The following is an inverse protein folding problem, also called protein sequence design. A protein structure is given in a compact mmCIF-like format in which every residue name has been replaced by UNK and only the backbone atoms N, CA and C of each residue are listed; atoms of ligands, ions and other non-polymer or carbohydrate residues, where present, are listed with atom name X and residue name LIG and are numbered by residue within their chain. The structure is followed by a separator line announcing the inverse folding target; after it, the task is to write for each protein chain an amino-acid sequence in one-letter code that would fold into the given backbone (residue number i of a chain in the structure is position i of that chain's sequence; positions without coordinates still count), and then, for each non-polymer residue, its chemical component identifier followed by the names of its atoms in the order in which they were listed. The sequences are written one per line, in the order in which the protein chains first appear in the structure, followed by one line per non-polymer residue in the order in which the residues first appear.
data_IF_993722518198
#
_entry.id   IF_993722518198
#
_cell.length_a   1.000
_cell.length_b   1.000
_cell.length_c   1.000
_cell.angle_alpha   90.00
_cell.angle_beta   90.00
_cell.angle_gamma   90.00
#
_symmetry.space_group_name_H-M   'P 1'
#
loop_
_entity.id
_entity.type
_entity.pdbx_description
1 polymer ?
#
# COMPACT_ATOMS: atom_id res chain seq x y z
N UNK A 1 12.56 0.63 -13.33
CA UNK A 1 12.49 1.11 -11.49
C UNK A 1 13.20 3.15 -12.52
N UNK A 2 12.62 3.76 -11.81
CA UNK A 2 12.66 5.22 -11.96
C UNK A 2 13.67 5.91 -11.23
N UNK A 3 14.80 6.90 -11.54
CA UNK A 3 15.59 7.31 -10.85
C UNK A 3 15.46 8.82 -11.50
N UNK A 4 15.28 9.53 -10.27
CA UNK A 4 15.74 11.34 -10.72
C UNK A 4 16.45 11.38 -9.73
N UNK A 5 17.61 12.90 -10.58
CA UNK A 5 18.11 13.38 -9.32
C UNK A 5 17.90 14.69 -9.46
N UNK A 6 18.47 15.51 -8.56
CA UNK A 6 18.02 16.72 -8.35
C UNK A 6 19.53 17.68 -7.25
N UNK A 7 20.10 18.39 -7.84
CA UNK A 7 21.30 19.20 -6.89
C UNK A 7 21.01 20.69 -7.08
N UNK A 8 21.55 21.65 -6.12
CA UNK A 8 21.79 23.23 -6.37
C UNK A 8 22.08 23.75 -7.84
N UNK A 9 22.94 22.75 -8.14
CA UNK A 9 24.01 23.12 -9.38
C UNK A 9 23.91 21.48 -10.50
N UNK A 10 24.40 21.95 -11.46
CA UNK A 10 24.65 20.91 -12.24
C UNK A 10 25.69 20.23 -12.91
N UNK A 11 26.65 20.48 -11.97
CA UNK A 11 27.75 19.49 -11.85
C UNK A 11 27.50 18.89 -10.81
N UNK A 12 27.13 19.35 -9.44
CA UNK A 12 26.44 18.10 -8.91
C UNK A 12 25.57 16.87 -8.85
N UNK A 13 24.23 17.46 -9.71
CA UNK A 13 23.50 16.46 -10.51
C UNK A 13 24.60 15.99 -11.57
N UNK A 14 25.00 16.17 -12.09
CA UNK A 14 25.72 14.98 -13.26
C UNK A 14 26.70 13.97 -13.06
N UNK A 15 27.47 14.56 -11.45
CA UNK A 15 28.16 13.86 -10.69
C UNK A 15 26.97 12.48 -10.09
N UNK A 16 25.86 12.92 -9.39
CA UNK A 16 25.35 11.76 -9.17
C UNK A 16 24.75 10.74 -10.05
N UNK A 17 24.59 11.50 -11.30
CA UNK A 17 24.12 10.55 -12.35
C UNK A 17 25.28 9.98 -13.07
N UNK A 18 26.48 10.27 -13.28
CA UNK A 18 27.70 9.67 -13.43
C UNK A 18 28.12 8.02 -12.42
N UNK A 19 27.80 8.60 -11.50
CA UNK A 19 28.05 7.62 -10.08
C UNK A 19 27.31 6.49 -10.59
N UNK A 20 25.94 6.62 -10.80
CA UNK A 20 24.51 5.72 -11.11
C UNK A 20 24.99 5.11 -12.43
N UNK A 21 25.35 5.66 -13.20
CA UNK A 21 25.77 5.34 -14.98
C UNK A 21 27.10 4.54 -14.34
N UNK A 22 27.74 4.47 -14.05
CA UNK A 22 29.41 3.59 -13.98
C UNK A 22 29.02 2.17 -13.03
N UNK A 23 28.04 2.29 -12.02
CA UNK A 23 27.21 0.84 -11.18
C UNK A 23 26.53 0.28 -12.12
N UNK A 24 25.72 1.04 -12.81
CA UNK A 24 24.48 -0.03 -13.74
C UNK A 24 25.87 -0.35 -15.37
N UNK A 25 26.66 0.20 -15.34
CA UNK A 25 27.38 -0.25 -16.70
C UNK A 25 28.45 -1.37 -15.80
N UNK A 26 29.20 -1.56 -14.76
CA UNK A 26 29.51 -2.98 -14.29
C UNK A 26 28.72 -3.71 -14.10
N UNK A 27 27.70 -3.68 -13.38
CA UNK A 27 26.49 -4.64 -12.70
C UNK A 27 25.90 -5.35 -14.34
N UNK A 28 25.77 -4.15 -15.74
CA UNK A 28 25.85 -4.89 -16.53
C UNK A 28 26.84 -5.68 -17.44
N UNK A 29 28.12 -5.87 -17.14
CA UNK A 29 29.30 -6.02 -17.53
C UNK A 29 29.26 -7.12 -16.28
N UNK A 30 28.58 -7.45 -15.49
CA UNK A 30 28.89 -8.84 -14.68
C UNK A 30 27.47 -9.89 -15.15
N UNK A 31 26.47 -9.17 -15.77
CA UNK A 31 25.39 -10.10 -16.16
C UNK A 31 24.87 -10.64 -14.87
N UNK A 32 25.22 -10.51 -13.59
CA UNK A 32 24.64 -11.27 -12.01
C UNK A 32 23.48 -10.29 -11.78
N UNK A 33 23.11 -9.22 -12.02
CA UNK A 33 22.74 -8.44 -11.59
C UNK A 33 20.78 -8.16 -11.72
N UNK A 34 20.63 -9.32 -12.98
CA UNK A 34 19.08 -9.12 -13.98
C UNK A 34 18.82 -7.66 -14.51
N UNK A 35 19.47 -6.90 -14.49
CA UNK A 35 19.50 -5.39 -14.83
C UNK A 35 19.98 -5.81 -16.54
N UNK A 36 18.95 -5.65 -17.18
CA UNK A 36 18.87 -5.45 -18.78
C UNK A 36 19.46 -4.64 -19.33
N UNK A 37 19.39 -3.48 -18.69
CA UNK A 37 19.46 -1.90 -19.75
C UNK A 37 18.89 -1.14 -19.03
N UNK A 38 19.32 0.07 -19.77
CA UNK A 38 19.29 1.61 -18.78
C UNK A 38 19.01 2.50 -19.66
N UNK A 39 18.43 3.95 -19.59
CA UNK A 39 18.25 4.85 -20.68
C UNK A 39 18.28 6.22 -19.52
N UNK A 40 19.03 6.82 -20.10
CA UNK A 40 19.47 8.46 -19.78
C UNK A 40 18.54 9.28 -20.63
N UNK A 41 17.92 10.24 -19.56
CA UNK A 41 17.32 11.35 -20.61
C UNK A 41 17.39 12.85 -19.67
N UNK A 42 17.68 13.94 -20.35
CA UNK A 42 17.30 15.46 -19.86
C UNK A 42 16.48 16.02 -20.81
N UNK A 43 15.91 15.55 -21.44
CA UNK A 43 14.78 15.77 -22.50
C UNK A 43 13.43 16.43 -21.67
N UNK A 44 12.48 17.40 -21.64
CA UNK A 44 11.78 17.58 -20.38
C UNK A 44 10.63 17.30 -20.99
N UNK A 45 10.56 16.96 -22.59
CA UNK A 45 9.13 16.20 -22.85
C UNK A 45 9.10 14.87 -22.72
N UNK A 46 10.51 14.43 -22.81
CA UNK A 46 10.34 12.33 -22.69
C UNK A 46 10.31 12.28 -20.99
N UNK A 47 10.57 13.18 -19.71
CA UNK A 47 10.48 13.30 -18.61
C UNK A 47 9.66 13.44 -18.08
N UNK A 48 8.26 14.07 -18.89
CA UNK A 48 6.76 14.75 -18.67
C UNK A 48 5.88 13.17 -19.60
N UNK A 49 6.21 12.42 -20.18
CA UNK A 49 5.50 11.39 -20.83
C UNK A 49 6.03 10.27 -19.66
N UNK A 50 7.03 10.37 -19.19
CA UNK A 50 7.78 9.17 -18.05
C UNK A 50 6.70 9.41 -16.98
N UNK A 51 6.38 10.41 -16.38
CA UNK A 51 5.88 10.70 -15.29
C UNK A 51 4.21 10.53 -15.28
N UNK A 52 3.99 11.26 -16.76
CA UNK A 52 2.33 10.97 -17.54
C UNK A 52 2.19 9.58 -17.76
N UNK A 53 2.85 8.57 -18.03
CA UNK A 53 3.09 6.70 -17.91
C UNK A 53 3.02 6.56 -16.25
N UNK A 54 3.25 7.08 -15.16
CA UNK A 54 3.70 6.27 -14.18
C UNK A 54 2.38 7.11 -13.08
N UNK A 55 2.04 8.13 -13.57
CA UNK A 55 0.57 8.30 -12.88
C UNK A 55 -0.49 7.82 -13.44
N UNK A 56 -0.28 7.44 -14.82
CA UNK A 56 -1.28 6.72 -15.52
C UNK A 56 -1.86 4.97 -15.05
N UNK A 57 -0.58 4.16 -14.25
CA UNK A 57 0.18 3.07 -14.21
C UNK A 57 -0.82 2.53 -12.89
N UNK A 58 -0.88 3.21 -12.26
CA UNK A 58 -2.09 3.09 -10.88
C UNK A 58 -3.63 2.95 -11.43
N UNK A 59 -4.01 3.67 -12.51
CA UNK A 59 -5.48 4.00 -12.70
C UNK A 59 -5.63 2.15 -13.86
N UNK A 60 -4.92 2.29 -14.04
CA UNK A 60 -4.71 0.99 -15.46
C UNK A 60 -4.86 -0.22 -14.62
N UNK A 61 -4.13 -0.58 -13.41
CA UNK A 61 -4.44 -1.44 -12.06
C UNK A 61 -6.11 -1.79 -12.00
N UNK A 62 -6.39 -1.02 -11.85
CA UNK A 62 -7.93 -0.71 -11.52
C UNK A 62 -9.07 -1.26 -12.40
N UNK A 63 -8.30 -0.75 -13.77
CA UNK A 63 -9.34 -1.68 -14.86
C UNK A 63 -9.16 -3.14 -15.60
N UNK A 64 -8.43 -3.80 -14.37
CA UNK A 64 -8.53 -5.45 -14.62
C UNK A 64 -9.29 -6.04 -15.61
N UNK A 65 -10.00 -6.99 -16.22
CA UNK A 65 -11.31 -7.50 -16.90
C UNK A 65 -11.02 -8.83 -15.85
N UNK A 66 -12.38 -8.88 -15.84
CA UNK A 66 -12.70 -10.68 -15.37
C UNK A 66 -13.46 -10.05 -13.43
N UNK A 67 -13.38 -10.89 -13.09
CA UNK A 67 -14.08 -10.80 -11.17
C UNK A 67 -13.00 -10.52 -10.69
N UNK A 68 -11.86 -11.23 -10.44
CA UNK A 68 -10.54 -10.76 -9.42
C UNK A 68 -10.22 -9.25 -10.05
N UNK A 69 -9.81 -8.13 -8.74
CA UNK A 69 -10.16 -7.19 -8.83
C UNK A 69 -9.16 -7.12 -7.94
N UNK A 70 -7.25 -6.05 -8.35
CA UNK A 70 -6.48 -5.66 -7.21
C UNK A 70 -7.42 -4.56 -6.55
N UNK A 71 -7.08 -5.27 -4.80
CA UNK A 71 -7.98 -4.68 -3.99
C UNK A 71 -6.50 -4.04 -2.74
N UNK A 72 -6.66 -2.92 -2.41
CA UNK A 72 -5.55 -2.35 -1.60
C UNK A 72 -5.12 -2.64 -0.41
N UNK A 73 -5.67 -4.01 0.24
CA UNK A 73 -5.53 -4.32 1.62
C UNK A 73 -4.16 -4.63 2.47
N UNK A 74 -3.18 -4.49 1.53
CA UNK A 74 -1.75 -4.89 2.12
C UNK A 74 -1.05 -3.62 1.31
N UNK A 75 -1.68 -2.64 0.82
CA UNK A 75 -0.99 -1.19 0.41
C UNK A 75 -0.30 -0.69 1.47
N UNK A 76 0.79 0.32 0.84
CA UNK A 76 1.13 1.51 1.93
C UNK A 76 2.27 0.55 3.14
N UNK A 77 2.65 -0.81 2.85
CA UNK A 77 3.63 -0.95 3.90
C UNK A 77 4.84 0.16 3.33
N UNK A 78 5.52 0.11 4.95
CA UNK A 78 7.22 1.11 4.73
C UNK A 78 8.05 0.21 5.32
N UNK A 79 9.37 -0.62 4.66
CA UNK A 79 10.35 -0.55 5.73
C UNK A 79 12.01 0.18 5.79
N UNK A 80 12.87 0.16 5.98
CA UNK A 80 14.19 0.57 6.04
C UNK A 80 14.12 0.32 4.73
N UNK A 81 14.52 1.22 3.91
CA UNK A 81 15.20 1.41 2.38
C UNK A 81 16.33 0.08 2.36
N UNK A 82 17.28 -0.23 3.11
CA UNK A 82 18.41 -1.19 3.19
C UNK A 82 17.39 -2.44 3.38
N UNK A 83 16.62 -2.50 3.80
CA UNK A 83 15.83 -4.07 3.85
C UNK A 83 14.77 -4.20 2.72
N UNK A 84 14.50 -3.15 1.67
CA UNK A 84 13.49 -3.47 0.83
C UNK A 84 13.69 -4.41 -0.13
N UNK A 85 14.61 -4.87 -0.95
CA UNK A 85 15.00 -5.18 -1.79
C UNK A 85 14.91 -7.15 -1.08
N UNK A 86 14.78 -7.68 0.28
CA UNK A 86 14.76 -8.69 0.79
C UNK A 86 13.23 -8.99 1.02
N UNK A 87 12.51 -7.88 1.37
CA UNK A 87 11.23 -7.49 1.54
C UNK A 87 10.50 -7.55 1.07
N UNK A 88 10.34 -7.20 -0.62
CA UNK A 88 9.73 -7.77 -2.04
C UNK A 88 10.16 -8.60 -2.26
N UNK A 89 11.44 -9.36 -2.24
CA UNK A 89 11.13 -11.04 -2.42
C UNK A 89 10.61 -12.35 -1.44
N UNK A 90 10.39 -11.36 -0.34
CA UNK A 90 9.62 -12.44 0.78
C UNK A 90 7.89 -12.35 0.60
N UNK A 91 8.20 -10.66 0.13
CA UNK A 91 6.74 -10.33 0.05
C UNK A 91 6.13 -11.03 -1.37
N UNK A 92 6.52 -11.25 -2.63
CA UNK A 92 6.16 -12.13 -3.47
C UNK A 92 6.36 -13.57 -3.22
N UNK A 93 7.18 -13.52 -2.61
CA UNK A 93 6.92 -15.36 -2.26
C UNK A 93 5.36 -15.72 -1.54
N UNK A 94 5.16 -14.94 -0.75
CA UNK A 94 4.23 -14.73 0.35
C UNK A 94 2.31 -14.53 -1.18
N UNK A 95 2.55 -14.03 -1.78
CA UNK A 95 1.48 -13.48 -2.72
C UNK A 95 1.63 -14.79 -4.06
N UNK A 96 2.91 -15.11 -4.31
CA UNK A 96 2.86 -16.69 -5.48
C UNK A 96 2.38 -17.39 -4.81
N UNK A 97 3.06 -17.99 -3.54
CA UNK A 97 2.32 -19.56 -3.00
C UNK A 97 0.96 -19.58 -2.55
N UNK A 98 0.01 -18.31 -2.84
CA UNK A 98 -1.65 -18.37 -2.96
C UNK A 98 -1.86 -18.14 -4.19
N UNK A 99 -0.57 -18.31 -5.50
CA UNK A 99 -1.58 -18.29 -6.99
C UNK A 99 -1.85 -16.99 -7.36
N UNK A 100 -1.95 -16.12 -6.81
CA UNK A 100 -2.54 -14.79 -6.69
C UNK A 100 -1.23 -14.02 -7.76
N UNK A 101 -2.32 -12.84 -8.74
CA UNK A 101 -1.50 -12.19 -9.37
C UNK A 101 -1.70 -10.97 -8.41
N UNK A 102 -1.04 -9.53 -8.75
CA UNK A 102 -0.56 -8.53 -8.19
C UNK A 102 -0.48 -7.62 -9.00
N UNK A 103 -0.28 -6.10 -8.13
CA UNK A 103 0.29 -4.95 -8.75
C UNK A 103 1.35 -4.40 -8.10
N UNK A 104 2.09 -4.30 -8.27
CA UNK A 104 3.72 -3.78 -6.95
C UNK A 104 4.28 -2.85 -7.79
N UNK A 105 4.10 -1.49 -6.72
CA UNK A 105 5.13 -0.09 -7.01
C UNK A 105 5.64 0.41 -5.72
N UNK A 106 5.99 1.81 -5.80
CA UNK A 106 6.45 2.20 -4.52
C UNK A 106 6.99 3.26 -5.35
N UNK A 107 8.31 3.51 -3.68
CA UNK A 107 9.27 4.77 -3.60
C UNK A 107 10.36 3.88 -2.76
N UNK A 108 11.10 3.52 -3.44
CA UNK A 108 12.25 2.86 -2.96
C UNK A 108 13.29 3.20 -2.39
N UNK A 109 13.54 4.90 -2.34
CA UNK A 109 13.82 6.05 -1.50
C UNK A 109 13.33 5.91 0.00
N UNK A 110 11.98 5.89 0.14
CA UNK A 110 11.64 5.72 1.11
C UNK A 110 11.17 4.35 1.94
N UNK A 111 11.49 3.24 1.11
CA UNK A 111 11.41 2.08 1.51
C UNK A 111 10.04 1.36 1.37
N UNK A 112 8.86 2.42 0.54
CA UNK A 112 7.49 1.87 0.68
C UNK A 112 6.89 1.15 -0.44
N UNK A 113 5.95 0.61 -0.34
CA UNK A 113 5.37 -0.24 -1.27
C UNK A 113 4.05 -0.52 -1.13
N UNK A 114 3.09 0.18 -2.07
CA UNK A 114 1.86 -0.35 -2.58
C UNK A 114 1.81 -1.44 -3.45
N UNK A 115 1.17 -2.70 -2.86
CA UNK A 115 1.05 -3.98 -2.99
C UNK A 115 -0.80 -4.31 -3.44
N UNK A 116 -1.21 -4.93 -4.53
CA UNK A 116 -2.56 -4.65 -4.74
C UNK A 116 -2.84 -5.84 -5.07
N UNK A 117 -2.84 -7.14 -4.68
CA UNK A 117 -3.57 -8.23 -4.79
C UNK A 117 -4.50 -8.31 -5.39
N UNK A 118 -5.15 -9.36 -6.55
CA UNK A 118 -6.58 -9.28 -7.10
C UNK A 118 -6.72 -10.41 -6.71
N UNK A 119 -8.32 -10.28 -6.00
CA UNK A 119 -9.54 -11.35 -5.41
C UNK A 119 -10.41 -10.57 -5.97
N UNK A 120 -11.23 -11.77 -6.24
CA UNK A 120 -12.67 -11.70 -6.34
C UNK A 120 -13.90 -11.91 -4.81
N UNK A 121 -13.82 -10.87 -4.27
CA UNK A 121 -14.62 -10.14 -3.16
C UNK A 121 -16.19 -10.40 -2.91
N UNK A 122 -16.31 -11.24 -4.35
CA UNK A 122 -18.13 -11.87 -4.32
C UNK A 122 -17.94 -13.54 -3.93
N UNK A 123 -16.76 -13.85 -3.60
CA UNK A 123 -16.16 -15.16 -3.39
C UNK A 123 -15.90 -14.95 -1.90
N UNK A 124 -16.63 -15.97 -1.00
CA UNK A 124 -16.27 -16.08 0.52
C UNK A 124 -14.62 -16.67 0.60
N UNK A 125 -14.17 -17.47 -0.29
CA UNK A 125 -12.73 -18.24 0.07
C UNK A 125 -12.00 -17.13 -0.06
N UNK A 126 -12.19 -16.36 -1.06
CA UNK A 126 -11.12 -14.86 -1.35
C UNK A 126 -11.54 -14.02 0.15
N UNK A 127 -12.54 -13.56 0.20
CA UNK A 127 -12.85 -13.03 1.01
C UNK A 127 -11.89 -13.69 2.76
N UNK A 128 -11.62 -14.81 2.90
CA UNK A 128 -11.07 -14.93 4.01
C UNK A 128 -9.57 -14.95 3.44
N UNK A 129 -9.34 -15.72 2.30
CA UNK A 129 -7.76 -15.38 2.27
C UNK A 129 -7.28 -13.80 2.04
N UNK A 130 -8.40 -12.67 2.05
CA UNK A 130 -7.84 -11.54 1.81
C UNK A 130 -7.05 -11.43 3.52
N UNK A 131 -8.00 -12.08 4.74
CA UNK A 131 -7.47 -12.18 6.04
C UNK A 131 -6.63 -12.70 6.04
N UNK A 132 -6.34 -13.92 5.53
CA UNK A 132 -5.32 -14.51 6.19
C UNK A 132 -3.53 -14.25 5.41
N UNK A 133 -4.09 -13.46 4.25
CA UNK A 133 -2.62 -12.76 3.68
C UNK A 133 -2.71 -11.01 4.16
N UNK A 134 -3.17 -10.81 4.49
CA UNK A 134 -3.23 -9.29 5.80
C UNK A 134 -2.78 -9.27 6.99
N UNK A 135 -3.03 -10.20 7.49
CA UNK A 135 -2.25 -10.88 9.01
C UNK A 135 -0.68 -11.29 8.50
N UNK A 136 -0.90 -12.12 7.54
CA UNK A 136 0.70 -12.62 6.80
C UNK A 136 1.67 -11.45 6.86
N UNK A 137 0.98 -9.97 5.89
CA UNK A 137 1.74 -9.06 5.55
C UNK A 137 2.01 -8.30 7.17
N UNK A 138 1.30 -8.17 7.96
CA UNK A 138 1.35 -7.50 8.76
C UNK A 138 2.46 -8.23 10.10
N UNK A 139 2.62 -9.60 9.53
CA UNK A 139 3.89 -10.15 10.55
C UNK A 139 5.23 -10.27 9.68
N UNK A 140 5.29 -9.76 8.26
CA UNK A 140 6.34 -10.15 7.42
C UNK A 140 7.11 -8.51 7.69
N UNK A 141 6.06 -7.57 7.34
CA UNK A 141 6.38 -5.72 7.75
C UNK A 141 6.92 -5.60 9.56
N UNK A 142 6.57 -6.10 10.13
CA UNK A 142 7.24 -6.03 11.64
C UNK A 142 8.55 -6.64 11.35
N UNK A 143 8.76 -8.16 10.92
CA UNK A 143 9.98 -8.61 10.83
C UNK A 143 10.96 -7.81 10.19
N UNK A 144 10.59 -7.05 9.05
CA UNK A 144 11.52 -6.45 8.75
C UNK A 144 11.46 -4.78 9.09
N UNK A 145 11.26 -4.61 10.42
CA UNK A 145 11.22 -3.04 11.66
C UNK A 145 10.65 -2.05 10.74
N UNK A 146 9.19 -2.28 9.65
CA UNK A 146 8.62 -1.92 8.86
C UNK A 146 7.23 -1.03 9.30
N UNK A 147 6.68 -0.73 8.85
CA UNK A 147 5.18 -0.29 9.48
C UNK A 147 3.81 -0.29 8.10
N UNK A 148 2.89 -0.44 8.22
CA UNK A 148 1.68 -0.51 7.76
C UNK A 148 0.93 0.26 7.25
N UNK A 149 1.82 1.62 7.25
CA UNK A 149 1.23 3.01 6.93
C UNK A 149 2.25 4.07 6.43
N UNK A 150 2.79 3.96 5.55
CA UNK A 150 3.69 4.60 5.02
C UNK A 150 3.31 6.17 4.90
N UNK A 151 2.78 5.91 3.86
CA UNK A 151 1.84 7.37 3.57
C UNK A 151 0.74 8.01 3.56
N UNK A 152 0.14 6.60 3.63
CA UNK A 152 -1.52 6.73 3.49
C UNK A 152 -2.44 6.24 5.01
N UNK A 153 -3.59 7.06 5.07
CA UNK A 153 -3.89 6.70 6.99
C UNK A 153 -4.41 5.31 6.80
N UNK A 154 -4.98 4.96 8.23
CA UNK A 154 -4.88 3.53 8.67
C UNK A 154 -6.09 2.80 8.06
N UNK A 155 -7.55 3.59 7.61
CA UNK A 155 -8.31 2.94 6.72
C UNK A 155 -8.92 1.78 7.54
N UNK A 156 -8.97 0.64 7.02
CA UNK A 156 -9.54 -0.71 7.48
C UNK A 156 -8.42 -1.11 7.82
N UNK A 157 -7.45 -1.25 7.75
CA UNK A 157 -6.16 -1.81 9.10
C UNK A 157 -6.14 -1.46 10.23
N UNK A 158 -7.09 -0.56 10.95
CA UNK A 158 -6.89 0.22 12.18
C UNK A 158 -7.06 -0.72 13.36
N UNK A 159 -7.20 -2.26 13.02
CA UNK A 159 -7.29 -2.91 13.76
C UNK A 159 -6.37 -3.61 14.18
N UNK A 160 -4.85 -3.34 13.35
CA UNK A 160 -3.53 -3.61 13.64
C UNK A 160 -2.76 -2.53 14.46
N UNK A 161 -3.53 -1.68 14.90
CA UNK A 161 -3.14 -0.18 15.50
C UNK A 161 -2.50 -0.60 17.16
N UNK A 162 -3.17 -1.32 17.77
CA UNK A 162 -2.95 -1.55 19.22
C UNK A 162 -1.61 -2.70 19.52
N UNK A 163 -1.41 -3.53 18.56
CA UNK A 163 -0.26 -4.38 18.47
C UNK A 163 0.92 -3.59 18.13
N UNK A 164 0.91 -2.81 16.97
CA UNK A 164 1.61 -2.19 16.42
C UNK A 164 2.57 -0.64 17.07
N UNK A 165 1.69 -0.24 18.14
CA UNK A 165 1.88 1.18 18.83
C UNK A 165 2.36 0.55 20.62
N UNK A 166 1.60 -0.94 20.33
CA UNK A 166 1.52 -1.00 21.67
C UNK A 166 0.52 -0.22 22.65
N UNK A 167 0.26 -0.71 24.18
CA UNK A 167 -0.40 -0.02 25.10
C UNK A 167 -0.33 1.02 25.08
N UNK A 168 0.74 1.72 25.68
CA UNK A 168 1.32 3.11 26.51
C UNK A 168 1.02 4.23 24.78
N UNK A 169 1.66 3.80 24.16
CA UNK A 169 1.10 5.12 22.57
C UNK A 169 -0.16 4.56 21.88
N UNK A 170 -0.74 3.45 21.82
CA UNK A 170 -1.96 3.60 22.06
C UNK A 170 -3.13 4.24 22.70
N UNK A 171 -2.61 4.54 23.92
CA UNK A 171 -3.76 4.86 24.85
C UNK A 171 -3.38 6.79 24.53
N UNK A 172 -2.22 6.71 24.16
CA UNK A 172 -2.07 8.71 24.01
C UNK A 172 -2.98 8.92 22.88
N UNK A 173 -2.84 7.91 21.66
CA UNK A 173 -4.07 8.45 20.50
C UNK A 173 -5.30 8.11 21.00
N UNK A 174 -5.59 7.42 21.37
CA UNK A 174 -7.25 7.61 22.01
C UNK A 174 -7.24 8.94 22.91
N UNK A 175 -6.62 9.18 23.81
CA UNK A 175 -6.66 10.20 24.72
C UNK A 175 -6.72 11.45 23.60
N UNK A 176 -6.33 11.86 22.68
CA UNK A 176 -6.29 12.49 21.36
C UNK A 176 -7.47 12.29 20.57
N UNK A 177 -7.55 11.39 20.30
CA UNK A 177 -9.13 11.01 20.15
C UNK A 177 -10.25 11.67 20.98
N UNK A 178 -10.41 11.45 22.43
CA UNK A 178 -11.22 11.69 23.16
C UNK A 178 -11.25 13.30 23.25
N UNK A 179 -10.05 13.54 23.18
CA UNK A 179 -9.86 15.25 23.28
C UNK A 179 -10.92 16.04 21.88
N UNK A 180 -11.03 15.47 20.99
CA UNK A 180 -11.26 15.97 19.66
C UNK A 180 -12.61 15.33 18.90
N UNK A 181 -12.69 14.28 19.72
CA UNK A 181 -14.27 13.40 19.10
C UNK A 181 -14.84 12.64 20.29
N UNK A 182 -14.40 13.65 21.15
CA UNK A 182 -15.53 12.16 22.32
C UNK A 182 -16.12 11.38 22.53
N UNK A 183 -17.59 11.69 21.34
CA UNK A 183 -18.77 10.75 20.99
C UNK A 183 -18.17 9.46 19.95
N UNK A 184 -16.90 10.00 19.53
CA UNK A 184 -16.71 9.03 18.06
C UNK A 184 -17.22 9.13 16.98
N UNK A 185 -17.84 10.71 16.49
CA UNK A 185 -18.80 10.20 15.56
C UNK A 185 -17.63 10.92 14.25
N UNK A 186 -16.72 10.74 14.07
CA UNK A 186 -16.01 11.26 12.78
C UNK A 186 -15.03 9.94 13.02
N UNK A 187 -15.25 9.68 11.69
CA UNK A 187 -14.73 8.43 11.20
C UNK A 187 -14.42 7.04 12.27
N UNK A 188 -15.30 6.61 12.89
CA UNK A 188 -15.74 6.18 14.18
C UNK A 188 -15.02 4.58 13.80
N UNK A 189 -14.10 4.13 14.85
CA UNK A 189 -13.40 2.96 14.48
C UNK A 189 -12.11 2.79 13.57
N UNK A 190 -11.76 4.03 13.19
CA UNK A 190 -10.79 4.15 12.02
C UNK A 190 -9.52 4.91 13.11
N UNK A 191 -8.64 4.39 13.21
CA UNK A 191 -7.03 4.58 13.42
C UNK A 191 -7.47 4.40 15.07
N UNK A 192 -8.37 4.69 15.56
CA UNK A 192 -8.30 4.29 16.87
C UNK A 192 -9.88 5.09 17.76
N UNK A 193 -10.39 4.78 18.34
CA UNK A 193 -11.40 4.72 19.32
C UNK A 193 -10.98 5.80 20.55
N UNK A 194 -11.98 6.91 20.88
CA UNK A 194 -11.86 7.75 22.04
C UNK A 194 -11.80 6.72 23.31
N UNK A 195 -11.14 7.27 24.54
CA UNK A 195 -10.24 6.27 25.81
C UNK A 195 -11.49 5.38 26.41
N UNK A 196 -12.54 6.55 26.19
CA UNK A 196 -14.05 5.81 26.98
C UNK A 196 -14.61 5.10 26.36
N UNK A 197 -14.47 4.58 24.74
CA UNK A 197 -15.44 4.08 23.77
C UNK A 197 -14.96 2.58 24.26
N UNK A 198 -16.05 1.89 23.72
CA UNK A 198 -15.60 0.42 23.80
C UNK A 198 -15.84 0.07 22.57
N UNK A 199 -16.03 0.79 21.38
CA UNK A 199 -16.58 0.58 20.27
C UNK A 199 -15.54 -0.10 19.71
N UNK A 200 -15.40 -1.15 18.67
CA UNK A 200 -14.50 -2.03 17.97
C UNK A 200 -13.41 -1.35 17.31
N UNK A 201 -12.33 -1.42 16.77
CA UNK A 201 -11.61 -0.76 15.56
C UNK A 201 -12.15 -1.84 14.06
N UNK A 202 -12.22 -0.93 13.03
CA UNK A 202 -12.19 -1.03 11.81
C UNK A 202 -11.17 -2.24 11.26
N UNK A 203 -11.82 -3.68 11.05
CA UNK A 203 -10.53 -4.92 10.63
C UNK A 203 -11.15 -5.05 8.98
N UNK A 204 -9.67 -5.33 8.50
CA UNK A 204 -10.02 -5.54 7.25
C UNK A 204 -11.20 -6.22 6.08
N UNK A 205 -11.94 -7.20 6.66
CA UNK A 205 -13.07 -8.10 6.64
C UNK A 205 -14.24 -7.79 7.25
N UNK A 206 -14.02 -6.70 8.30
CA UNK A 206 -15.50 -6.48 9.14
C UNK A 206 -16.63 -6.35 8.35
N UNK A 207 -17.51 -6.62 8.83
CA UNK A 207 -18.99 -6.10 7.95
C UNK A 207 -19.69 -5.14 8.09
N UNK A 208 -18.80 -4.41 7.15
CA UNK A 208 -19.11 -2.67 6.92
C UNK A 208 -20.19 -2.66 5.70
N UNK A 209 -20.41 -3.89 4.67
CA UNK A 209 -21.46 -3.79 3.56
C UNK A 209 -22.72 -3.60 4.75
N UNK A 210 -23.14 -4.77 5.75
CA UNK A 210 -24.02 -4.71 6.64
C UNK A 210 -24.38 -3.56 7.05
N UNK A 211 -23.50 -2.58 7.64
CA UNK A 211 -23.11 -1.71 8.34
C UNK A 211 -24.51 -0.34 7.33
N UNK A 212 -23.44 -0.42 6.00
CA UNK A 212 -23.73 0.65 4.96
C UNK A 212 -25.19 0.30 4.53
N UNK A 213 -25.50 -0.71 4.29
CA UNK A 213 -27.08 -1.04 3.91
C UNK A 213 -28.41 -1.22 4.97
N UNK A 214 -27.51 -0.59 6.13
CA UNK A 214 -29.10 -0.63 7.14
C UNK A 214 -29.02 1.23 6.94
N UNK A 215 -28.35 1.94 6.52
CA UNK A 215 -28.38 3.24 6.63
C UNK A 215 -28.53 4.03 5.42
N UNK A 216 -28.51 2.99 4.13
CA UNK A 216 -28.76 3.87 3.05
C UNK A 216 -30.00 3.84 2.49
N UNK A 217 -30.72 4.66 2.38
CA UNK A 217 -32.20 4.67 1.54
C UNK A 217 -32.59 3.65 0.59
N UNK A 218 -33.48 2.80 0.13
CA UNK A 218 -33.74 1.73 -0.16
C UNK A 218 -33.89 1.84 -1.42
N UNK A 219 -33.60 3.38 -2.04
CA UNK A 219 -33.85 3.69 -3.95
C UNK A 219 -32.35 3.54 -4.18
N UNK A 220 -31.30 4.11 -2.95
CA UNK A 220 -30.05 4.49 -3.60
C UNK A 220 -29.22 2.95 -3.11
N UNK A 221 -29.78 1.90 -2.54
CA UNK A 221 -29.31 0.58 -2.25
C UNK A 221 -29.36 -0.03 -3.58
N UNK A 222 -30.69 -0.04 -4.24
CA UNK A 222 -30.94 -0.80 -5.08
C UNK A 222 -29.94 -0.28 -6.44
N UNK A 223 -29.75 1.29 -6.72
CA UNK A 223 -28.59 1.65 -7.74
C UNK A 223 -27.03 1.45 -7.09
N UNK A 224 -27.12 1.35 -5.87
CA UNK A 224 -25.21 0.70 -5.55
C UNK A 224 -25.15 -0.53 -5.22
N UNK A 225 -26.21 -1.57 -5.74
CA UNK A 225 -26.32 -3.08 -5.73
C UNK A 225 -25.97 -3.29 -7.43
N UNK A 226 -27.02 -2.69 -8.10
CA UNK A 226 -26.71 -2.33 -9.36
C UNK A 226 -25.57 -2.18 -9.99
N UNK A 227 -24.73 -1.15 -9.47
CA UNK A 227 -23.33 -1.01 -9.93
C UNK A 227 -22.01 -1.86 -9.48
N UNK A 228 -22.54 -2.17 -8.44
CA UNK A 228 -21.42 -3.40 -7.10
C UNK A 228 -21.74 -4.29 -7.27
N UNK A 229 -22.88 -5.15 -8.24
CA UNK A 229 -23.53 -6.47 -8.32
C UNK A 229 -22.08 -7.36 -8.50
N UNK A 230 -21.33 -8.11 -7.71
CA UNK A 230 -20.71 -9.07 -7.71
C UNK A 230 -21.57 -10.12 -8.01
#
# INVERSE_FOLDING_TARGET
NMVEFNDEDDVGMQQKVANLEARLQEALATGQSGIIGYQLTYDTQAILQIYAMRKKSVGLLGNAKGAQKPIPFTEDTAVPPENLADFIMEFRQLLDSHGLSYGMFGHVDAGVLHVRPALDLCDPAQEQLMRTISDQVVQLTAKYGGLMWGEHGKGYRSEYGPEFFGETLFTELRKIKAAFDPLNRMNPGKICTPLQSTEALVSVDGQKRAFFDKQIPVAVKTSYDAATSC
#
